data_IF_336171507427
#
_entry.id   IF_336171507427
#
_cell.length_a   1.000
_cell.length_b   1.000
_cell.length_c   1.000
_cell.angle_alpha   90.00
_cell.angle_beta   90.00
_cell.angle_gamma   90.00
#
_symmetry.space_group_name_H-M   'P 1'
#
loop_
_entity.id
_entity.type
_entity.pdbx_description
1 polymer ?
#
# COMPACT_ATOMS: atom_id res chain seq x y z
N UNK A 1 1.22 13.67 -32.97
CA UNK A 1 0.28 13.30 -32.12
C UNK A 1 -0.35 12.33 -32.10
N UNK A 2 0.06 11.83 -30.76
CA UNK A 2 -0.78 9.90 -30.30
C UNK A 2 -1.69 10.01 -30.13
N UNK A 3 -2.18 9.82 -31.14
CA UNK A 3 -4.00 9.50 -30.96
C UNK A 3 -4.40 8.32 -29.96
N UNK A 4 -5.04 8.89 -28.84
CA UNK A 4 -5.81 8.54 -28.46
C UNK A 4 -6.64 6.70 -28.50
N UNK A 5 -6.71 5.72 -27.71
CA UNK A 5 -7.37 5.00 -28.26
C UNK A 5 -8.54 5.00 -27.99
N UNK A 6 -9.34 4.66 -29.65
CA UNK A 6 -10.57 4.55 -29.92
C UNK A 6 -11.53 4.34 -28.55
N UNK A 7 -10.92 3.78 -27.67
CA UNK A 7 -11.96 2.72 -26.77
C UNK A 7 -11.63 3.96 -25.79
N UNK A 8 -10.86 4.40 -25.25
CA UNK A 8 -10.47 5.56 -24.25
C UNK A 8 -11.59 6.45 -24.65
N UNK A 9 -11.96 7.08 -26.08
CA UNK A 9 -12.73 7.91 -26.23
C UNK A 9 -13.81 7.71 -25.96
N UNK A 10 -14.63 6.48 -26.41
CA UNK A 10 -15.66 5.82 -25.92
C UNK A 10 -16.59 5.72 -24.64
N UNK A 11 -15.36 5.30 -23.92
CA UNK A 11 -15.78 4.92 -22.22
C UNK A 11 -16.00 6.76 -21.84
N UNK A 12 -14.88 7.71 -22.32
CA UNK A 12 -15.40 9.12 -21.78
C UNK A 12 -16.53 9.68 -22.35
N UNK A 13 -16.97 9.50 -23.45
CA UNK A 13 -18.34 9.96 -24.44
C UNK A 13 -19.64 9.02 -23.69
N UNK A 14 -19.51 7.75 -23.53
CA UNK A 14 -20.67 7.60 -22.69
C UNK A 14 -21.04 7.56 -21.19
N UNK A 15 -20.33 7.81 -20.59
CA UNK A 15 -19.88 7.80 -18.85
C UNK A 15 -20.74 6.53 -18.61
N UNK A 16 -19.73 5.85 -19.16
CA UNK A 16 -20.39 4.13 -18.31
C UNK A 16 -19.95 4.12 -16.59
N UNK A 17 -20.46 3.75 -15.73
CA UNK A 17 -20.73 3.47 -14.10
C UNK A 17 -19.87 2.74 -13.87
N UNK A 18 -18.22 3.08 -14.07
CA UNK A 18 -17.32 2.76 -13.61
C UNK A 18 -17.21 2.78 -12.24
N UNK A 19 -16.98 2.33 -11.30
CA UNK A 19 -16.77 1.99 -9.76
C UNK A 19 -15.26 2.40 -9.68
N UNK A 20 -14.75 3.33 -9.61
CA UNK A 20 -13.68 3.37 -9.45
C UNK A 20 -13.21 3.01 -8.18
N UNK A 21 -13.99 3.02 -6.73
CA UNK A 21 -13.82 2.47 -5.52
C UNK A 21 -13.65 1.08 -5.27
N UNK A 22 -14.31 0.49 -5.97
CA UNK A 22 -13.73 -0.75 -5.75
C UNK A 22 -12.83 -1.44 -5.60
N UNK A 23 -11.40 -1.18 -5.61
CA UNK A 23 -10.09 -1.76 -5.09
C UNK A 23 -9.85 -0.73 -4.13
N UNK A 24 -10.30 0.07 -3.10
CA UNK A 24 -9.36 0.81 -2.57
C UNK A 24 -8.70 -0.14 -1.46
N UNK A 25 -7.68 0.69 -1.20
CA UNK A 25 -6.83 0.16 -0.12
C UNK A 25 -7.23 0.02 1.18
N UNK A 26 -7.21 -1.42 2.06
CA UNK A 26 -7.53 -1.87 3.15
C UNK A 26 -7.47 -0.90 4.30
N UNK A 27 -8.22 -0.64 5.45
CA UNK A 27 -8.33 0.66 6.25
C UNK A 27 -7.18 0.64 6.53
N UNK A 28 -6.84 -1.19 7.05
CA UNK A 28 -5.43 -1.37 7.73
C UNK A 28 -4.24 -1.24 7.48
N UNK A 29 -3.83 -0.88 5.64
CA UNK A 29 -2.94 -0.38 4.78
C UNK A 29 -2.82 1.06 5.01
N UNK A 30 -4.02 1.91 5.19
CA UNK A 30 -4.18 3.44 5.07
C UNK A 30 -3.37 3.63 6.66
N UNK A 31 -3.40 2.97 7.65
CA UNK A 31 -3.41 2.84 8.85
C UNK A 31 -1.27 3.01 9.16
N UNK A 32 -0.95 1.91 8.63
CA UNK A 32 0.34 1.33 8.30
C UNK A 32 1.38 2.95 7.53
N UNK A 33 0.75 3.38 6.48
CA UNK A 33 1.26 4.57 5.50
C UNK A 33 1.86 5.31 6.51
N UNK A 34 0.58 5.68 7.95
CA UNK A 34 1.09 6.64 8.73
C UNK A 34 2.14 6.44 9.63
N UNK A 35 2.93 5.39 9.74
CA UNK A 35 3.67 5.38 10.53
C UNK A 35 4.85 5.47 10.25
N UNK A 36 5.68 6.74 10.37
CA UNK A 36 7.06 7.09 9.84
C UNK A 36 7.89 6.06 10.50
N UNK A 37 8.82 5.55 9.22
CA UNK A 37 10.27 5.09 10.07
C UNK A 37 11.48 5.50 11.25
N UNK A 38 11.36 4.71 11.98
CA UNK A 38 12.50 5.29 13.17
C UNK A 38 13.89 5.70 13.03
N UNK A 39 13.89 4.74 12.05
CA UNK A 39 15.84 5.01 11.03
C UNK A 39 15.93 5.90 10.14
N UNK A 40 15.51 6.51 9.22
CA UNK A 40 15.07 6.84 8.32
C UNK A 40 14.51 8.30 8.34
N UNK A 41 13.86 8.36 9.44
CA UNK A 41 12.58 9.35 9.09
C UNK A 41 11.98 10.17 8.34
N UNK A 42 12.07 9.76 7.09
CA UNK A 42 11.87 10.22 6.35
C UNK A 42 11.03 9.30 5.16
N UNK A 43 11.07 7.96 5.55
CA UNK A 43 10.34 6.71 5.35
C UNK A 43 9.26 6.23 5.80
N UNK A 44 8.34 5.73 5.20
CA UNK A 44 7.27 4.95 6.25
C UNK A 44 7.51 2.87 6.35
N UNK A 45 6.87 2.76 7.06
CA UNK A 45 6.54 1.43 7.61
C UNK A 45 5.60 0.59 7.01
N UNK A 46 6.05 -0.21 5.63
CA UNK A 46 5.12 -1.39 5.44
C UNK A 46 4.86 -2.52 5.60
N UNK A 47 4.27 -2.95 5.66
CA UNK A 47 3.68 -4.05 5.78
C UNK A 47 4.00 -5.04 4.50
N UNK A 48 4.94 -6.16 5.37
CA UNK A 48 5.23 -6.68 4.01
C UNK A 48 4.87 -8.42 4.95
N UNK A 49 4.84 -9.85 3.79
CA UNK A 49 4.82 -10.91 4.18
C UNK A 49 5.96 -11.47 4.01
N UNK A 50 6.58 -12.54 4.74
CA UNK A 50 7.79 -13.51 4.57
C UNK A 50 7.13 -14.95 5.03
N UNK A 51 7.75 -15.93 4.73
CA UNK A 51 7.27 -16.93 5.16
C UNK A 51 7.27 -17.49 6.46
N UNK A 52 8.13 -16.52 7.23
CA UNK A 52 7.94 -16.74 8.70
C UNK A 52 6.95 -15.87 9.26
N UNK A 53 6.12 -15.12 8.51
CA UNK A 53 5.02 -14.47 9.10
C UNK A 53 5.25 -12.79 8.64
N UNK A 54 4.19 -11.61 9.38
CA UNK A 54 3.79 -10.67 8.65
C UNK A 54 5.11 -9.75 9.14
N UNK A 55 5.97 -8.79 8.75
CA UNK A 55 6.06 -7.93 9.44
C UNK A 55 6.69 -6.55 8.70
N UNK A 56 7.01 -5.53 9.30
CA UNK A 56 6.72 -4.51 8.75
C UNK A 56 8.33 -3.44 8.20
N UNK A 57 8.37 -3.25 7.23
CA UNK A 57 10.10 -2.67 6.53
C UNK A 57 9.76 -1.46 6.22
N UNK A 58 10.80 -0.36 6.02
CA UNK A 58 10.87 0.57 5.37
C UNK A 58 10.50 0.59 3.95
N UNK A 59 9.87 1.94 3.73
CA UNK A 59 9.42 2.12 1.88
C UNK A 59 10.38 2.30 1.35
N UNK A 60 11.52 2.84 1.54
CA UNK A 60 12.56 3.54 1.35
C UNK A 60 13.73 2.04 1.32
N UNK A 61 13.33 0.42 1.40
CA UNK A 61 14.56 -0.41 1.15
C UNK A 61 14.86 -0.38 -0.52
N UNK A 62 16.29 -1.03 -1.04
CA UNK A 62 17.54 -1.33 0.10
C UNK A 62 18.16 0.15 0.39
N UNK A 63 18.07 1.00 0.76
CA UNK A 63 18.92 2.23 1.17
C UNK A 63 18.52 2.27 2.82
N UNK A 64 17.55 2.07 2.87
CA UNK A 64 17.26 1.76 4.71
C UNK A 64 16.34 0.58 4.95
N UNK A 65 17.41 -0.33 5.51
CA UNK A 65 17.05 -1.76 5.89
C UNK A 65 16.53 -2.29 7.14
N UNK A 66 15.59 -1.08 7.95
CA UNK A 66 14.77 -0.91 9.26
C UNK A 66 13.77 -1.64 9.42
N UNK A 67 13.58 -3.14 10.04
CA UNK A 67 12.57 -3.93 9.96
C UNK A 67 11.81 -4.06 11.52
N UNK A 68 10.58 -4.13 11.65
CA UNK A 68 9.94 -4.38 12.88
C UNK A 68 8.95 -5.48 13.10
N UNK A 69 9.21 -6.67 13.22
CA UNK A 69 8.22 -7.79 13.71
C UNK A 69 7.39 -6.85 14.69
N UNK A 70 6.10 -7.25 14.11
CA UNK A 70 5.16 -7.29 14.89
C UNK A 70 4.78 -8.13 15.87
N UNK A 71 5.08 -7.97 17.54
CA UNK A 71 4.74 -9.59 18.41
C UNK A 71 3.27 -9.02 18.41
N UNK A 72 2.61 -9.64 17.69
CA UNK A 72 1.41 -10.09 18.57
C UNK A 72 1.45 -10.67 19.09
N UNK A 73 1.28 -9.85 20.35
CA UNK A 73 0.81 -10.44 22.25
C UNK A 73 -0.26 -11.21 22.21
N UNK A 74 -0.08 -12.17 21.60
CA UNK A 74 -1.69 -13.08 22.09
C UNK A 74 -2.28 -12.62 23.33
N UNK A 75 -2.92 -12.32 23.27
CA UNK A 75 -3.72 -12.11 25.29
C UNK A 75 -4.91 -12.74 24.38
N UNK A 76 -5.25 -13.98 24.66
CA UNK A 76 -6.16 -14.73 24.63
C UNK A 76 -7.43 -14.51 25.02
N UNK A 77 -8.41 -14.09 25.51
CA UNK A 77 -9.52 -14.70 26.69
C UNK A 77 -9.93 -16.62 25.83
#
# INVERSE_FOLDING_TARGET
MTDVSDFVVELIKHRYLLDTDEFDASFVQKLFEQISCSSCKTGILKERVSRYGKFLSCSFYPPCKNKVTLAISAETP
#
